data_IF_654018671586
#
_entry.id   IF_654018671586
#
_cell.length_a   1.000
_cell.length_b   1.000
_cell.length_c   1.000
_cell.angle_alpha   90.00
_cell.angle_beta   90.00
_cell.angle_gamma   90.00
#
_symmetry.space_group_name_H-M   'P 1'
#
loop_
_entity.id
_entity.type
_entity.pdbx_description
1 polymer ?
#
# COMPACT_ATOMS: atom_id res chain seq x y z
N UNK A 1 16.00 -18.55 -8.18
CA UNK A 1 16.34 -17.62 -9.32
C UNK A 1 15.18 -16.89 -8.77
N UNK A 2 15.37 -15.62 -7.84
CA UNK A 2 14.60 -14.25 -7.36
C UNK A 2 13.35 -14.16 -8.34
N UNK A 3 12.39 -14.32 -7.91
CA UNK A 3 10.71 -14.26 -9.02
C UNK A 3 10.18 -12.84 -8.64
N UNK A 4 11.42 -11.54 -9.01
CA UNK A 4 10.88 -10.56 -9.08
C UNK A 4 9.49 -10.24 -9.81
N UNK A 5 9.76 -10.93 -10.51
CA UNK A 5 8.42 -10.50 -11.76
C UNK A 5 6.76 -11.04 -11.14
N UNK A 6 6.75 -12.32 -10.16
CA UNK A 6 5.77 -12.47 -9.77
C UNK A 6 5.56 -11.73 -8.55
N UNK A 7 6.35 -11.49 -7.92
CA UNK A 7 6.22 -10.53 -6.84
C UNK A 7 5.38 -9.35 -6.82
N UNK A 8 6.47 -8.50 -8.03
CA UNK A 8 5.15 -7.49 -8.73
C UNK A 8 4.21 -7.48 -8.99
N UNK A 9 3.79 -8.83 -10.00
CA UNK A 9 2.43 -9.03 -10.61
C UNK A 9 1.48 -9.05 -9.44
N UNK A 10 2.12 -9.77 -8.01
CA UNK A 10 0.88 -9.94 -7.28
C UNK A 10 1.01 -8.94 -5.91
N UNK A 11 2.06 -7.68 -6.10
CA UNK A 11 1.52 -6.06 -5.64
C UNK A 11 0.93 -5.47 -6.69
N UNK A 12 0.65 -5.59 -7.90
CA UNK A 12 -0.04 -4.79 -8.77
C UNK A 12 -1.89 -5.15 -8.85
N UNK A 13 -1.93 -6.67 -8.38
CA UNK A 13 -3.03 -7.01 -7.78
C UNK A 13 -3.84 -6.65 -6.92
N UNK A 14 -3.24 -5.84 -5.35
CA UNK A 14 -3.76 -5.07 -4.97
C UNK A 14 -4.13 -3.92 -5.03
N UNK A 15 -4.10 -3.35 -6.28
CA UNK A 15 -4.66 -1.99 -6.91
C UNK A 15 -6.09 -1.59 -6.65
N UNK A 16 -6.73 -2.54 -7.02
CA UNK A 16 -7.96 -2.85 -7.62
C UNK A 16 -8.82 -2.84 -6.09
N UNK A 17 -8.43 -3.53 -5.14
CA UNK A 17 -8.93 -3.41 -3.96
C UNK A 17 -8.95 -2.38 -3.08
N UNK A 18 -7.63 -1.78 -3.14
CA UNK A 18 -7.33 -0.32 -2.41
C UNK A 18 -7.99 0.81 -2.99
N UNK A 19 -8.16 0.64 -4.24
CA UNK A 19 -8.63 1.70 -5.23
C UNK A 19 -10.19 2.04 -4.58
N UNK A 20 -11.25 0.72 -4.12
CA UNK A 20 -12.44 0.17 -3.76
C UNK A 20 -12.52 0.55 -2.53
N UNK A 21 -11.64 0.39 -1.30
CA UNK A 21 -11.78 1.21 -0.35
C UNK A 21 -11.74 2.56 0.02
N UNK A 22 -10.92 3.22 -0.84
CA UNK A 22 -10.69 4.75 -0.85
C UNK A 22 -12.31 5.53 -2.21
N UNK A 23 -12.47 4.93 -2.59
CA UNK A 23 -14.22 4.82 -3.35
C UNK A 23 -15.00 4.42 -2.01
N UNK A 24 -15.13 3.46 -1.55
CA UNK A 24 -16.26 3.80 -0.56
C UNK A 24 -16.22 4.01 0.78
N UNK A 25 -14.45 4.64 1.41
CA UNK A 25 -14.37 5.03 2.66
C UNK A 25 -13.95 6.35 2.62
N UNK A 26 -14.83 7.20 3.48
CA UNK A 26 -14.49 8.44 3.73
C UNK A 26 -13.72 8.84 4.70
N UNK A 27 -12.44 8.71 4.21
CA UNK A 27 -11.18 8.72 5.49
C UNK A 27 -10.96 9.52 7.05
N UNK A 28 -11.30 11.09 6.15
CA UNK A 28 -11.58 12.07 7.50
C UNK A 28 -12.75 12.64 8.03
N UNK A 29 -13.73 11.26 8.53
CA UNK A 29 -15.17 11.22 8.98
C UNK A 29 -14.83 12.03 10.46
N UNK A 30 -16.08 12.57 10.67
CA UNK A 30 -16.69 13.30 11.59
C UNK A 30 -16.15 12.72 13.00
N UNK A 31 -16.89 11.58 12.85
CA UNK A 31 -16.70 10.53 13.96
C UNK A 31 -15.60 9.65 13.70
N UNK A 32 -14.73 10.75 15.37
CA UNK A 32 -13.04 9.94 16.25
C UNK A 32 -12.72 8.99 15.84
N UNK A 33 -13.62 8.09 16.14
CA UNK A 33 -12.79 6.90 16.16
C UNK A 33 -12.80 5.73 15.07
N UNK A 34 -13.97 6.57 13.98
CA UNK A 34 -13.87 5.84 12.68
C UNK A 34 -12.60 6.15 12.12
N UNK A 35 -12.61 7.89 12.22
CA UNK A 35 -11.22 8.09 11.94
C UNK A 35 -10.09 7.38 12.00
N UNK A 36 -9.63 7.13 13.32
CA UNK A 36 -8.98 6.87 13.73
C UNK A 36 -8.79 5.17 13.40
N UNK A 37 -9.74 4.23 13.27
CA UNK A 37 -9.21 3.33 12.82
C UNK A 37 -8.83 3.53 11.21
N UNK A 38 -9.58 4.08 10.22
CA UNK A 38 -9.15 3.97 9.02
C UNK A 38 -8.06 4.60 8.46
N UNK A 39 -7.63 5.61 9.48
CA UNK A 39 -5.93 5.82 9.64
C UNK A 39 -4.86 4.72 9.85
N UNK A 40 -5.54 3.75 10.60
CA UNK A 40 -4.84 2.61 11.38
C UNK A 40 -4.54 1.97 9.71
N UNK A 41 -5.46 1.92 9.34
CA UNK A 41 -6.42 1.00 7.82
C UNK A 41 -4.76 1.28 6.40
N UNK A 42 -5.25 2.48 6.75
CA UNK A 42 -3.91 3.63 5.49
C UNK A 42 -2.66 3.64 5.74
N UNK A 43 -2.49 3.39 7.36
CA UNK A 43 -0.77 3.47 7.72
C UNK A 43 -0.01 1.86 7.23
N UNK A 44 -1.42 0.59 7.68
CA UNK A 44 -1.02 -0.51 7.25
C UNK A 44 -0.78 -1.29 5.97
N UNK A 45 -1.83 -0.14 4.84
CA UNK A 45 -1.55 -0.26 3.41
C UNK A 45 -0.15 0.36 2.86
N UNK A 46 0.38 1.57 3.36
CA UNK A 46 1.47 1.86 3.17
C UNK A 46 2.56 1.54 3.67
N UNK A 47 2.62 0.40 4.76
CA UNK A 47 3.57 -0.27 5.15
C UNK A 47 3.94 -1.51 4.47
N UNK A 48 2.69 -2.20 3.56
CA UNK A 48 3.21 -3.16 2.77
C UNK A 48 4.12 -2.80 1.53
N UNK A 49 3.82 -1.29 1.13
CA UNK A 49 4.13 -0.54 0.15
C UNK A 49 5.63 -0.01 0.54
N UNK A 50 6.59 0.37 1.70
CA UNK A 50 7.13 0.41 2.35
C UNK A 50 8.54 -0.10 1.95
N UNK A 51 8.12 -0.97 2.01
CA UNK A 51 9.45 -2.22 1.57
C UNK A 51 10.08 -2.80 0.59
N UNK A 52 8.56 -2.38 -0.44
CA UNK A 52 8.84 -2.07 -2.05
C UNK A 52 9.83 -0.94 -2.55
N UNK A 53 9.23 -0.19 -2.04
CA UNK A 53 9.73 1.24 -2.43
C UNK A 53 11.27 1.80 -2.06
N UNK A 54 11.82 1.11 -1.27
CA UNK A 54 13.57 1.12 -0.65
C UNK A 54 13.66 -0.26 -1.12
N UNK A 55 13.16 -1.34 -2.23
CA UNK A 55 13.88 -2.31 -3.20
C UNK A 55 14.30 -1.38 -4.29
N UNK A 56 13.02 -0.27 -4.76
CA UNK A 56 13.42 0.65 -5.88
C UNK A 56 14.48 1.49 -5.41
N UNK A 57 14.59 2.34 -4.21
CA UNK A 57 15.91 3.06 -3.63
C UNK A 57 17.34 1.96 -3.75
N UNK A 58 16.98 0.48 -3.99
CA UNK A 58 18.71 -0.08 -3.78
C UNK A 58 18.69 -0.35 -5.28
N UNK A 59 17.83 -0.78 -6.16
CA UNK A 59 18.01 -0.63 -7.85
C UNK A 59 18.85 0.47 -8.27
N UNK A 60 18.70 1.48 -7.86
CA UNK A 60 18.78 2.89 -8.47
C UNK A 60 20.15 2.76 -7.90
N UNK A 61 20.90 2.37 -7.19
CA UNK A 61 22.08 2.81 -6.44
C UNK A 61 23.01 1.37 -7.16
N UNK A 62 22.84 0.69 -8.17
CA UNK A 62 23.71 -0.16 -8.85
C UNK A 62 23.65 0.33 -10.71
N UNK A 63 24.77 1.15 -10.39
CA UNK A 63 25.21 2.11 -11.48
C UNK A 63 26.37 2.43 -11.53
#
# INVERSE_FOLDING_TARGET
ADDYAAALAALAALRAPIDAFFEDVLIMDDDLALRENRLRLLNRFVAVFAHVADFGKMAKGAK
#
